data_IF_041855394384
#
_entry.id   IF_041855394384
#
_cell.length_a   1.000
_cell.length_b   1.000
_cell.length_c   1.000
_cell.angle_alpha   90.00
_cell.angle_beta   90.00
_cell.angle_gamma   90.00
#
_symmetry.space_group_name_H-M   'P 1'
#
loop_
_entity.id
_entity.type
_entity.pdbx_description
1 polymer ?
#
# COMPACT_ATOMS: atom_id res chain seq x y z
N UNK A 1 -17.95 -22.51 -9.09
CA UNK A 1 -17.35 -21.89 -7.63
C UNK A 1 -16.64 -20.95 -8.75
N UNK A 2 -16.70 -19.55 -8.31
CA UNK A 2 -15.80 -18.62 -8.75
C UNK A 2 -14.51 -18.58 -8.11
N UNK A 3 -13.34 -18.83 -8.49
CA UNK A 3 -11.82 -19.30 -8.00
C UNK A 3 -12.05 -17.54 -7.50
N UNK A 4 -11.31 -17.29 -6.11
CA UNK A 4 -11.12 -16.13 -5.85
C UNK A 4 -9.56 -15.58 -6.46
N UNK A 5 -9.52 -15.26 -7.16
CA UNK A 5 -8.16 -14.93 -8.33
C UNK A 5 -7.33 -14.04 -7.18
N UNK A 6 -6.63 -14.42 -6.08
CA UNK A 6 -5.66 -13.60 -5.19
C UNK A 6 -5.11 -12.72 -5.64
N UNK A 7 -5.15 -11.49 -6.41
CA UNK A 7 -4.07 -10.54 -7.08
C UNK A 7 -2.84 -10.72 -5.65
N UNK A 8 -2.07 -10.98 -6.35
CA UNK A 8 -0.73 -10.47 -5.84
C UNK A 8 -0.07 -9.29 -5.96
N UNK A 9 0.18 -8.30 -5.32
CA UNK A 9 0.58 -6.85 -5.75
C UNK A 9 1.78 -7.25 -5.35
N UNK A 10 2.90 -7.16 -6.36
CA UNK A 10 3.93 -7.11 -6.32
C UNK A 10 4.43 -5.78 -5.41
N UNK A 11 5.64 -5.97 -4.53
CA UNK A 11 6.75 -5.31 -3.65
C UNK A 11 6.90 -3.98 -3.64
N UNK A 12 7.29 -3.54 -5.66
CA UNK A 12 7.45 -2.50 -6.57
C UNK A 12 6.33 -1.52 -6.87
N UNK A 13 4.66 -2.20 -7.07
CA UNK A 13 3.63 -1.86 -6.52
C UNK A 13 3.39 -1.12 -5.48
N UNK A 14 3.17 -1.71 -4.84
CA UNK A 14 2.96 -1.14 -3.27
C UNK A 14 4.16 0.00 -2.55
N UNK A 15 4.83 0.06 -3.10
CA UNK A 15 6.02 1.20 -2.80
C UNK A 15 5.59 2.09 -3.78
N UNK A 16 5.18 1.75 -5.24
CA UNK A 16 4.71 3.02 -5.83
C UNK A 16 3.28 3.92 -5.73
N UNK A 17 2.54 2.97 -4.92
CA UNK A 17 1.51 3.91 -4.58
C UNK A 17 1.47 4.19 -3.03
N UNK A 18 2.20 4.06 -2.39
CA UNK A 18 2.64 4.33 -1.20
C UNK A 18 3.32 6.11 -1.08
N UNK A 19 4.22 5.91 -2.28
CA UNK A 19 4.79 6.83 -2.89
C UNK A 19 3.95 8.24 -3.73
N UNK A 20 2.94 7.83 -4.11
CA UNK A 20 2.30 8.14 -4.78
C UNK A 20 1.19 9.45 -3.86
N UNK A 21 0.87 8.90 -2.37
CA UNK A 21 0.69 9.38 -1.14
C UNK A 21 0.90 10.39 -0.47
N UNK A 22 2.15 10.02 0.13
CA UNK A 22 3.63 10.54 0.54
C UNK A 22 4.19 11.49 -0.05
N UNK A 23 4.48 11.53 -1.49
CA UNK A 23 5.58 12.16 -2.17
C UNK A 23 4.45 13.02 -3.17
N UNK A 24 3.08 12.79 -3.61
CA UNK A 24 2.85 13.29 -4.35
C UNK A 24 1.21 14.29 -3.68
N UNK A 25 1.28 13.70 -2.56
CA UNK A 25 0.09 14.29 -1.62
C UNK A 25 -0.93 13.70 -2.07
N UNK A 26 -1.31 12.87 -2.90
CA UNK A 26 -2.43 12.20 -2.80
C UNK A 26 -3.50 11.52 -1.70
N UNK A 27 -4.42 11.73 -1.31
CA UNK A 27 -5.32 10.83 -0.16
C UNK A 27 -5.45 9.42 -0.44
N UNK A 28 -4.95 8.52 0.76
CA UNK A 28 -5.45 7.23 0.76
C UNK A 28 -6.10 6.99 -0.32
N UNK A 29 -7.74 7.37 -0.27
CA UNK A 29 -9.13 6.47 -0.53
C UNK A 29 -8.80 7.06 -2.14
N UNK A 30 -8.32 8.62 -2.30
CA UNK A 30 -8.08 8.70 -3.97
C UNK A 30 -6.91 8.47 -4.62
N UNK A 31 -5.94 7.39 -4.13
CA UNK A 31 -5.10 6.81 -4.99
C UNK A 31 -5.20 5.11 -4.89
N UNK A 32 -6.11 4.91 -4.00
CA UNK A 32 -6.84 3.55 -4.24
C UNK A 32 -7.69 3.49 -5.27
N UNK A 33 -8.23 4.67 -5.11
CA UNK A 33 -9.66 4.21 -6.54
C UNK A 33 -9.10 4.32 -7.44
N UNK A 34 -8.10 5.47 -7.73
CA UNK A 34 -7.50 5.62 -9.10
C UNK A 34 -6.80 4.15 -9.56
N UNK A 35 -6.04 3.73 -8.48
CA UNK A 35 -5.10 2.40 -9.21
C UNK A 35 -6.10 1.45 -8.59
N UNK A 36 -7.57 1.19 -8.42
CA UNK A 36 -8.91 0.04 -8.43
C UNK A 36 -8.39 -0.53 -7.20
N UNK A 37 -7.14 -0.44 -6.17
CA UNK A 37 -7.61 -1.12 -5.50
C UNK A 37 -8.08 -0.60 -3.83
N UNK A 38 -8.49 -1.63 -2.76
CA UNK A 38 -9.12 -0.98 -1.49
C UNK A 38 -8.19 -0.11 -0.63
N UNK A 39 -8.81 1.02 -0.21
CA UNK A 39 -8.39 1.62 1.04
C UNK A 39 -7.63 0.89 2.25
N UNK A 40 -8.39 -0.40 2.44
CA UNK A 40 -7.66 -0.78 3.42
C UNK A 40 -6.62 -1.54 3.36
N UNK A 41 -6.19 -1.93 2.18
CA UNK A 41 -5.01 -2.58 1.40
C UNK A 41 -4.07 -1.44 1.64
N UNK A 42 -3.95 -0.32 1.10
CA UNK A 42 -3.13 0.73 1.47
C UNK A 42 -2.92 1.39 2.89
N UNK A 43 -4.06 0.96 3.69
CA UNK A 43 -3.63 1.10 5.43
C UNK A 43 -2.57 0.26 5.36
N UNK A 44 -3.25 -0.91 5.18
CA UNK A 44 -2.27 -1.79 5.96
C UNK A 44 -0.69 -2.25 5.26
N UNK A 45 -0.52 -1.29 3.88
CA UNK A 45 0.71 -1.59 3.29
C UNK A 45 1.41 -0.05 3.95
N UNK A 46 1.08 1.04 4.02
CA UNK A 46 1.41 2.10 5.02
C UNK A 46 1.79 1.59 6.39
N UNK A 47 1.18 0.92 7.48
CA UNK A 47 1.16 0.76 8.15
C UNK A 47 2.42 -0.27 8.44
N UNK A 48 2.85 -1.24 7.50
CA UNK A 48 3.96 -2.23 6.82
C UNK A 48 4.66 -1.91 6.65
N UNK A 49 5.15 -0.39 5.97
CA UNK A 49 6.16 0.49 5.51
C UNK A 49 6.75 1.42 7.17
N UNK A 50 5.96 1.58 7.45
CA UNK A 50 6.14 2.68 9.19
C UNK A 50 6.62 1.54 9.97
N UNK A 51 6.05 0.68 9.84
CA UNK A 51 6.72 -0.63 11.09
C UNK A 51 8.13 -1.40 10.73
N UNK A 52 7.96 -0.69 9.19
CA UNK A 52 9.80 -1.44 8.28
C UNK A 52 10.79 -0.17 8.70
N UNK A 53 10.20 0.87 8.41
CA UNK A 53 10.80 2.49 9.10
C UNK A 53 11.76 2.31 10.61
N UNK A 54 10.59 2.06 11.38
CA UNK A 54 10.63 2.30 12.78
C UNK A 54 10.77 0.98 13.63
N UNK A 55 11.18 -0.18 12.75
CA UNK A 55 11.25 -1.56 13.18
C UNK A 55 13.10 -2.18 13.05
N UNK A 56 13.57 -1.19 12.22
CA UNK A 56 14.83 -1.08 12.20
C UNK A 56 15.72 -0.32 13.22
N UNK A 57 15.00 0.23 14.15
CA UNK A 57 15.72 0.45 15.74
C UNK A 57 15.96 -0.20 17.21
N UNK A 58 16.03 -1.68 16.97
CA UNK A 58 16.30 -2.49 17.90
C UNK A 58 17.12 -3.56 17.80
N UNK A 59 18.47 -3.03 17.44
CA UNK A 59 19.72 -3.87 17.83
C UNK A 59 20.58 -2.53 18.33
#
# INVERSE_FOLDING_TARGET
>A
MKKRINRFYTTRFKQEVVALVTEQGYSVPKAATSLGITDKLLYSWKAKLDAEQSGSSLN
#
